data_IF_971450040056
#
_entry.id   IF_971450040056
#
_cell.length_a   1.000
_cell.length_b   1.000
_cell.length_c   1.000
_cell.angle_alpha   90.00
_cell.angle_beta   90.00
_cell.angle_gamma   90.00
#
_symmetry.space_group_name_H-M   'P 1'
#
loop_
_entity.id
_entity.type
_entity.pdbx_description
1 polymer ?
#
# COMPACT_ATOMS: atom_id res chain seq x y z
N UNK A 1 3.54 30.11 8.54
CA UNK A 1 3.22 28.74 8.38
C UNK A 1 3.24 28.13 7.05
N UNK A 2 2.79 28.69 6.24
CA UNK A 2 2.49 29.16 4.70
C UNK A 2 3.59 29.12 4.01
N UNK A 3 4.49 30.55 4.59
CA UNK A 3 5.56 30.41 3.72
C UNK A 3 6.40 29.80 4.10
N UNK A 4 6.58 29.26 4.62
CA UNK A 4 7.26 28.06 5.71
C UNK A 4 7.49 27.00 4.79
N UNK A 5 6.41 26.37 4.86
CA UNK A 5 5.87 25.11 3.78
C UNK A 5 6.53 24.68 2.36
N UNK A 6 5.81 26.38 1.48
CA UNK A 6 6.50 26.35 0.60
C UNK A 6 7.60 26.70 0.34
N UNK A 7 8.41 27.39 1.18
CA UNK A 7 10.22 27.22 0.94
C UNK A 7 10.22 25.91 1.27
N UNK A 8 10.09 25.06 2.00
CA UNK A 8 10.57 23.75 2.12
C UNK A 8 10.09 22.88 1.16
N UNK A 9 8.83 22.85 0.38
CA UNK A 9 8.32 21.91 -0.17
C UNK A 9 8.06 22.55 -1.79
N UNK A 10 8.04 23.55 -2.12
CA UNK A 10 7.71 23.95 -3.05
C UNK A 10 6.09 24.66 -3.72
N UNK A 11 5.87 24.78 -4.60
CA UNK A 11 5.01 25.21 -4.91
C UNK A 11 3.87 24.03 -6.07
N UNK A 12 2.99 24.15 -6.32
CA UNK A 12 2.61 23.21 -7.01
C UNK A 12 1.08 22.48 -6.93
N UNK A 13 0.69 21.42 -7.49
CA UNK A 13 -0.80 20.32 -7.49
C UNK A 13 -0.23 19.58 -6.44
N UNK A 14 1.42 19.52 -6.02
CA UNK A 14 1.75 18.26 -4.70
C UNK A 14 1.87 19.38 -3.55
N UNK A 15 1.91 20.36 -3.46
CA UNK A 15 1.46 21.33 -2.34
C UNK A 15 0.05 21.28 -2.03
N UNK A 16 -0.74 21.07 -2.57
CA UNK A 16 -2.29 21.31 -2.72
C UNK A 16 -3.09 20.36 -2.12
N UNK A 17 -3.07 19.10 -2.40
CA UNK A 17 -3.55 17.64 -2.19
C UNK A 17 -2.48 17.04 -2.06
N UNK A 18 -3.14 16.19 -1.23
CA UNK A 18 -2.42 14.51 -0.53
C UNK A 18 -2.27 12.96 -1.13
N UNK A 19 -3.19 13.13 -2.34
CA UNK A 19 -2.93 11.63 -3.11
C UNK A 19 -3.69 11.90 -4.58
N UNK A 20 -3.05 11.20 -5.23
CA UNK A 20 -3.13 11.69 -6.58
C UNK A 20 -3.54 10.24 -7.67
N UNK A 21 -3.60 10.45 -8.76
CA UNK A 21 -3.69 8.99 -9.44
C UNK A 21 -3.23 9.24 -11.01
N UNK A 22 -3.34 8.29 -11.61
CA UNK A 22 -2.83 8.32 -13.16
C UNK A 22 -3.78 8.61 -13.61
N UNK A 23 -4.15 9.35 -14.70
CA UNK A 23 -4.69 9.85 -16.05
C UNK A 23 -4.33 9.45 -17.74
N UNK A 24 -4.89 9.55 -18.41
CA UNK A 24 -4.27 9.16 -19.72
C UNK A 24 -5.63 10.04 -20.51
N UNK A 25 -5.74 11.35 -20.49
CA UNK A 25 -6.63 12.55 -20.98
C UNK A 25 -6.37 11.96 -22.52
N UNK A 26 -7.52 12.06 -23.33
CA UNK A 26 -7.47 11.63 -24.45
C UNK A 26 -6.82 12.74 -25.60
N UNK A 27 -5.49 12.08 -26.30
CA UNK A 27 -4.55 12.95 -27.20
C UNK A 27 -3.50 13.42 -26.25
N UNK A 28 -3.01 13.30 -24.91
CA UNK A 28 -2.12 14.28 -24.20
C UNK A 28 -1.71 12.30 -23.67
N UNK A 29 -0.06 13.22 -22.98
CA UNK A 29 0.66 12.13 -21.98
C UNK A 29 -0.02 12.24 -21.16
N UNK A 30 0.52 10.76 -20.35
CA UNK A 30 0.04 10.55 -19.11
C UNK A 30 0.51 11.76 -18.17
N UNK A 31 -0.64 11.80 -17.29
CA UNK A 31 -0.61 12.97 -15.86
C UNK A 31 -0.78 12.25 -15.12
N UNK A 32 -0.16 12.57 -13.90
CA UNK A 32 -0.72 12.53 -12.36
C UNK A 32 -1.07 13.88 -11.98
N UNK A 33 -2.85 13.33 -11.77
CA UNK A 33 -3.93 14.11 -11.49
C UNK A 33 -4.28 14.32 -9.54
N UNK A 34 -4.50 15.14 -9.09
CA UNK A 34 -5.10 14.57 -7.61
C UNK A 34 -6.71 14.54 -7.40
N UNK A 35 -6.37 13.57 -6.32
CA UNK A 35 -7.72 13.42 -5.79
C UNK A 35 -8.26 13.84 -4.81
N UNK A 36 -9.26 14.54 -5.11
CA UNK A 36 -10.16 15.84 -4.04
C UNK A 36 -10.33 14.86 -2.65
N UNK A 37 -11.36 14.00 -2.78
CA UNK A 37 -12.15 13.45 -2.05
C UNK A 37 -11.40 12.40 -1.40
N UNK A 38 -10.46 12.49 -0.22
CA UNK A 38 -9.91 11.43 0.50
C UNK A 38 -10.55 11.27 1.50
N UNK A 39 -10.88 9.90 2.01
CA UNK A 39 -11.47 9.52 3.06
C UNK A 39 -10.54 9.62 4.50
N UNK A 40 -11.37 10.24 5.68
CA UNK A 40 -10.36 10.75 6.92
C UNK A 40 -10.28 9.97 7.46
N UNK A 41 -9.22 8.71 7.88
CA UNK A 41 -9.58 7.80 8.42
C UNK A 41 -8.06 8.06 9.30
N UNK A 42 -8.30 7.64 10.51
CA UNK A 42 -6.74 7.76 10.85
C UNK A 42 -6.29 6.77 11.71
N UNK A 43 -5.39 5.95 12.67
CA UNK A 43 -4.66 5.02 12.72
C UNK A 43 -5.52 4.67 13.98
N UNK A 44 -6.20 5.21 14.28
CA UNK A 44 -6.67 5.32 16.28
C UNK A 44 -8.35 4.65 16.02
N UNK A 45 -9.23 5.13 14.41
CA UNK A 45 -10.18 4.37 14.05
C UNK A 45 -10.07 2.58 13.59
N UNK A 46 -8.84 2.21 14.13
CA UNK A 46 -8.61 1.10 13.38
C UNK A 46 -8.45 0.54 14.93
N UNK A 47 -9.31 -0.23 15.56
CA UNK A 47 -9.31 -1.15 16.70
C UNK A 47 -8.46 -2.48 16.52
N UNK A 48 -7.30 -2.48 17.39
CA UNK A 48 -6.34 -3.79 17.06
C UNK A 48 -5.37 -3.91 16.49
N UNK A 49 -4.59 -5.05 15.72
CA UNK A 49 -3.46 -4.98 14.90
C UNK A 49 -2.12 -4.09 15.55
N UNK A 50 -2.44 -3.65 17.14
CA UNK A 50 -0.96 -3.20 16.99
C UNK A 50 0.30 -3.09 16.94
N UNK A 51 0.58 -4.39 16.56
CA UNK A 51 2.07 -4.48 16.31
C UNK A 51 2.17 -4.62 14.58
N UNK A 52 0.97 -4.67 13.57
CA UNK A 52 1.30 -4.33 12.46
C UNK A 52 1.05 -2.94 12.08
N UNK A 53 0.14 -2.32 12.86
CA UNK A 53 0.07 -0.66 13.08
C UNK A 53 1.55 -0.10 13.13
N UNK A 54 2.27 -0.81 14.68
CA UNK A 54 3.48 -0.22 15.00
C UNK A 54 4.90 -0.59 13.48
N UNK A 55 4.51 -1.62 13.49
CA UNK A 55 5.77 -1.46 12.01
C UNK A 55 5.58 -0.87 10.39
N UNK A 56 4.29 -0.66 10.39
CA UNK A 56 3.71 0.79 9.30
C UNK A 56 4.27 1.90 9.81
N UNK A 57 4.07 2.30 11.05
CA UNK A 57 4.69 3.48 11.48
C UNK A 57 5.70 4.10 11.02
N UNK A 58 6.29 2.65 11.68
CA UNK A 58 8.04 3.21 12.06
C UNK A 58 8.46 3.45 10.67
N UNK A 59 8.19 1.94 9.71
CA UNK A 59 8.61 2.51 8.45
C UNK A 59 8.36 3.78 7.63
N UNK A 60 7.06 3.91 7.85
CA UNK A 60 6.68 5.40 7.35
C UNK A 60 7.24 6.50 7.74
N UNK A 61 7.40 6.85 9.19
CA UNK A 61 7.93 7.72 9.64
C UNK A 61 9.92 7.59 9.43
N UNK A 62 10.24 6.49 9.70
CA UNK A 62 11.92 6.59 8.98
C UNK A 62 12.47 7.51 7.67
N UNK A 63 11.11 7.00 6.71
CA UNK A 63 10.96 7.47 5.35
C UNK A 63 10.65 8.88 5.26
N UNK A 64 9.58 9.53 6.11
CA UNK A 64 9.63 10.89 6.31
C UNK A 64 10.24 11.56 6.60
N UNK A 65 11.26 10.66 7.62
CA UNK A 65 12.10 11.63 8.18
C UNK A 65 13.92 11.36 7.58
N UNK A 66 13.56 11.12 5.65
CA UNK A 66 14.70 10.71 5.37
C UNK A 66 15.79 9.72 5.78
N UNK A 67 15.50 8.49 6.62
CA UNK A 67 16.45 7.25 6.88
C UNK A 67 15.90 6.65 6.18
N UNK A 68 16.65 5.39 6.08
CA UNK A 68 16.27 4.25 5.34
C UNK A 68 14.78 3.75 5.64
N UNK A 69 14.05 3.70 4.65
CA UNK A 69 12.79 3.03 4.43
C UNK A 69 12.46 1.94 3.40
N UNK A 70 11.74 0.75 4.01
CA UNK A 70 11.54 -0.05 3.05
C UNK A 70 10.40 0.09 2.33
N UNK A 71 10.02 -0.74 0.88
CA UNK A 71 8.98 -1.21 0.38
C UNK A 71 8.11 -2.34 1.52
N UNK A 72 6.45 -1.74 1.08
CA UNK A 72 5.91 -2.26 2.41
C UNK A 72 4.64 -2.98 1.80
N UNK A 73 4.69 -4.83 1.84
CA UNK A 73 3.75 -5.24 1.70
C UNK A 73 2.65 -5.58 2.96
N UNK A 74 1.34 -5.35 3.09
CA UNK A 74 0.16 -5.56 3.75
C UNK A 74 -0.68 -6.70 3.11
N UNK A 75 -0.48 -7.98 4.09
CA UNK A 75 -1.20 -9.22 3.30
C UNK A 75 -2.08 -9.60 4.47
N UNK A 76 -3.32 -10.48 4.35
CA UNK A 76 -3.94 -11.36 5.01
C UNK A 76 -5.71 -10.94 4.68
N UNK A 77 -6.11 -11.56 5.62
CA UNK A 77 -7.51 -11.62 5.30
C UNK A 77 -8.44 -10.31 4.72
N UNK A 78 -9.39 -10.51 4.11
CA UNK A 78 -10.00 -9.56 3.21
C UNK A 78 -10.66 -8.65 4.50
N UNK A 79 -11.06 -7.44 4.68
CA UNK A 79 -12.12 -6.53 5.80
C UNK A 79 -11.00 -6.25 7.04
N UNK A 80 -9.53 -6.99 7.13
CA UNK A 80 -8.94 -6.54 8.36
C UNK A 80 -8.37 -5.42 8.39
N UNK A 81 -8.61 -3.95 7.13
CA UNK A 81 -8.24 -2.54 7.72
C UNK A 81 -6.91 -2.30 6.65
N UNK A 82 -5.83 -3.29 5.85
CA UNK A 82 -5.06 -2.89 5.41
C UNK A 82 -5.31 -1.72 4.32
N UNK A 83 -5.71 -1.99 3.46
CA UNK A 83 -5.80 -0.25 2.76
C UNK A 83 -6.59 0.83 3.85
N UNK A 84 -6.91 1.08 5.06
CA UNK A 84 -7.57 1.35 5.90
C UNK A 84 -6.23 2.50 6.47
N UNK A 85 -5.69 1.37 7.02
CA UNK A 85 -4.01 1.81 7.53
C UNK A 85 -3.30 2.61 6.73
N UNK A 86 -2.81 2.28 5.00
CA UNK A 86 -2.23 3.01 4.49
C UNK A 86 -2.86 4.54 3.78
N UNK A 87 -3.98 4.27 3.83
CA UNK A 87 -4.56 5.82 4.07
C UNK A 87 -4.44 6.50 5.55
N UNK A 88 -4.79 5.90 6.06
CA UNK A 88 -4.51 7.03 7.62
C UNK A 88 -2.98 7.09 8.05
N UNK A 89 -2.08 6.24 7.55
CA UNK A 89 -0.52 6.94 7.54
C UNK A 89 -0.49 8.28 6.43
N UNK A 90 -1.20 8.10 5.69
CA UNK A 90 -1.04 9.40 4.57
C UNK A 90 -1.98 10.77 5.35
N UNK A 91 -2.74 10.06 6.47
CA UNK A 91 -2.99 11.18 6.49
C UNK A 91 -2.43 12.32 7.91
N UNK A 92 -1.89 11.27 8.65
CA UNK A 92 -0.77 11.36 9.44
C UNK A 92 0.34 12.02 9.27
N UNK A 93 0.89 11.51 8.00
CA UNK A 93 2.16 12.07 8.23
C UNK A 93 2.19 13.35 6.52
N UNK A 94 1.26 13.70 6.22
CA UNK A 94 0.65 14.92 5.29
C UNK A 94 1.62 15.94 5.33
N UNK A 95 1.60 16.43 6.59
CA UNK A 95 2.08 17.99 6.82
C UNK A 95 3.14 18.12 6.76
N UNK A 96 4.15 16.94 7.02
CA UNK A 96 5.21 16.00 6.90
C UNK A 96 6.05 15.56 5.50
N UNK A 97 4.92 16.42 4.91
CA UNK A 97 5.42 16.11 3.20
C UNK A 97 5.20 14.77 2.55
N UNK A 98 4.75 14.07 2.97
CA UNK A 98 4.52 12.80 2.69
C UNK A 98 3.30 13.02 1.49
N UNK A 99 3.22 12.12 0.23
CA UNK A 99 2.00 12.31 -0.10
C UNK A 99 1.67 10.54 -1.01
N UNK A 100 0.67 9.95 -1.39
CA UNK A 100 0.83 8.95 -2.18
C UNK A 100 -0.14 9.27 -3.65
N UNK A 101 0.55 8.21 -4.73
CA UNK A 101 -0.15 8.08 -5.61
C UNK A 101 -0.55 6.56 -5.85
N UNK A 102 -1.97 6.41 -5.66
CA UNK A 102 -2.73 5.29 -6.46
C UNK A 102 -2.23 5.23 -7.95
N UNK A 103 -2.16 3.19 -7.78
CA UNK A 103 -1.62 2.84 -9.60
C UNK A 103 -2.35 1.93 -9.38
N UNK A 104 -3.09 1.74 -10.34
CA UNK A 104 -3.72 -0.14 -10.47
C UNK A 104 -3.32 -0.52 -11.60
N UNK A 105 -3.58 -1.77 -11.38
CA UNK A 105 -2.43 -2.58 -12.24
C UNK A 105 -2.24 -2.60 -13.50
N UNK A 106 -3.42 -2.47 -13.98
CA UNK A 106 -3.43 -2.23 -15.71
C UNK A 106 -2.54 -0.82 -16.22
N UNK A 107 -1.92 -0.33 -15.06
CA UNK A 107 -0.87 0.81 -14.95
C UNK A 107 0.61 0.81 -15.02
N UNK A 108 0.68 -0.20 -14.70
CA UNK A 108 2.08 -0.76 -14.22
C UNK A 108 3.01 -0.03 -14.89
N UNK A 109 2.68 -0.28 -16.67
CA UNK A 109 3.35 -0.28 -17.46
C UNK A 109 4.01 1.76 -17.57
N UNK A 110 3.20 2.37 -16.83
CA UNK A 110 3.71 3.98 -16.86
C UNK A 110 4.16 4.06 -15.17
N UNK A 111 4.47 3.45 -14.33
CA UNK A 111 5.25 3.20 -13.36
C UNK A 111 6.61 4.48 -13.33
N UNK A 112 7.43 3.96 -14.24
CA UNK A 112 8.72 4.88 -14.60
C UNK A 112 8.27 5.97 -15.10
N UNK A 113 7.51 6.52 -15.88
CA UNK A 113 7.09 7.98 -16.21
C UNK A 113 6.18 8.49 -15.03
N UNK A 114 5.85 7.86 -14.03
CA UNK A 114 5.17 8.49 -12.58
C UNK A 114 6.32 8.57 -11.76
N UNK A 115 7.24 8.19 -11.90
CA UNK A 115 8.62 7.86 -10.97
C UNK A 115 9.36 8.89 -11.56
N UNK A 116 9.28 9.09 -12.85
CA UNK A 116 10.23 10.39 -13.47
C UNK A 116 10.41 11.77 -13.45
N UNK A 117 8.60 11.38 -12.89
CA UNK A 117 8.03 13.21 -12.56
C UNK A 117 8.44 13.76 -11.42
N UNK A 118 7.98 12.98 -10.46
CA UNK A 118 8.28 12.66 -8.99
C UNK A 118 9.40 12.82 -7.95
N UNK A 119 10.78 11.66 -8.91
CA UNK A 119 12.06 11.88 -8.26
C UNK A 119 12.61 13.25 -7.81
N UNK A 120 12.73 14.04 -8.41
CA UNK A 120 13.41 14.98 -8.15
C UNK A 120 12.44 16.05 -7.11
N UNK A 121 11.58 16.08 -6.51
CA UNK A 121 10.84 16.62 -5.82
C UNK A 121 10.82 16.60 -4.09
N UNK A 122 10.62 17.65 -3.86
CA UNK A 122 11.25 17.73 -2.38
C UNK A 122 10.06 16.78 -1.34
N UNK A 123 9.32 16.05 -2.30
CA UNK A 123 8.50 15.30 -1.22
C UNK A 123 8.85 13.86 -1.19
N UNK A 124 8.48 13.38 -0.11
CA UNK A 124 8.21 11.96 0.35
C UNK A 124 6.66 11.04 -0.67
N UNK A 125 7.13 9.67 -1.60
CA UNK A 125 5.94 9.87 -2.50
C UNK A 125 5.77 8.23 -2.02
N UNK A 126 4.80 7.68 -1.60
CA UNK A 126 4.23 6.36 -1.61
C UNK A 126 3.57 6.16 -2.92
N UNK A 127 3.77 4.75 -3.38
CA UNK A 127 3.03 4.49 -5.00
C UNK A 127 2.59 3.30 -4.16
N UNK A 128 1.17 3.40 -4.54
CA UNK A 128 -0.10 2.90 -3.25
C UNK A 128 -0.47 1.73 -4.77
N UNK A 129 -0.92 0.61 -4.29
CA UNK A 129 -1.57 -0.54 -5.41
C UNK A 129 -2.24 -0.85 -4.01
N UNK A 130 -3.40 -1.17 -4.30
CA UNK A 130 -4.50 -2.13 -4.04
C UNK A 130 -4.89 -3.39 -4.74
N UNK A 131 -5.08 -4.03 -3.32
CA UNK A 131 -5.56 -5.65 -4.11
C UNK A 131 -4.16 -6.34 -4.81
N UNK A 132 -3.11 -6.30 -4.41
CA UNK A 132 -2.12 -6.43 -5.70
C UNK A 132 -2.64 -7.75 -5.87
N UNK A 133 -2.43 -8.42 -6.94
CA UNK A 133 -2.50 -9.70 -7.34
C UNK A 133 -2.03 -10.28 -8.92
N UNK A 134 -1.62 -11.35 -9.33
CA UNK A 134 -1.25 -11.85 -10.25
C UNK A 134 -1.35 -13.21 -10.51
N UNK A 135 -1.84 -13.25 -11.93
CA UNK A 135 -2.36 -14.46 -12.84
C UNK A 135 -1.17 -15.14 -12.97
N UNK A 136 -1.17 -16.58 -13.40
CA UNK A 136 0.36 -16.79 -13.81
C UNK A 136 0.01 -16.48 -15.30
N UNK A 137 1.38 -15.87 -15.60
CA UNK A 137 2.03 -14.98 -17.16
C UNK A 137 1.27 -13.70 -17.08
N UNK A 138 0.79 -12.96 -16.11
CA UNK A 138 0.64 -11.45 -16.57
C UNK A 138 2.00 -10.98 -16.48
N UNK A 139 1.63 -10.01 -17.69
CA UNK A 139 2.65 -8.91 -17.98
C UNK A 139 3.14 -8.24 -16.82
N UNK A 140 2.06 -7.23 -16.43
CA UNK A 140 1.91 -6.84 -15.16
C UNK A 140 3.09 -6.83 -14.05
N UNK A 141 3.26 -7.91 -13.88
CA UNK A 141 4.15 -8.98 -12.59
C UNK A 141 5.75 -7.92 -13.44
N UNK A 142 6.12 -8.19 -14.74
CA UNK A 142 7.06 -7.82 -14.84
C UNK A 142 7.70 -6.28 -14.89
N UNK A 143 6.60 -5.70 -15.40
CA UNK A 143 6.81 -4.13 -14.87
C UNK A 143 6.96 -4.27 -13.34
N UNK A 144 6.04 -4.64 -12.86
CA UNK A 144 5.93 -4.08 -11.12
C UNK A 144 7.94 -4.67 -10.64
N UNK A 145 7.90 -5.92 -11.15
CA UNK A 145 9.38 -6.57 -10.91
C UNK A 145 10.67 -5.55 -11.41
N UNK A 146 10.59 -4.97 -12.45
CA UNK A 146 11.51 -4.48 -13.03
C UNK A 146 11.81 -2.91 -12.08
N UNK A 147 10.61 -2.35 -11.80
CA UNK A 147 10.36 -0.98 -10.89
C UNK A 147 10.72 -1.08 -9.83
N UNK A 148 10.76 -2.45 -8.58
CA UNK A 148 11.20 -2.73 -7.72
C UNK A 148 12.33 -2.97 -7.39
N UNK A 149 12.77 -3.55 -8.51
CA UNK A 149 14.67 -4.52 -8.60
C UNK A 149 15.50 -3.11 -8.44
N UNK A 150 14.54 -1.99 -9.08
CA UNK A 150 15.31 -0.86 -10.40
C UNK A 150 16.41 -1.73 -11.21
N UNK A 151 16.52 -1.14 -12.38
CA UNK A 151 17.80 -1.53 -13.43
C UNK A 151 18.98 -0.27 -13.04
N UNK A 152 19.70 -0.06 -14.26
CA UNK A 152 20.78 0.67 -13.81
C UNK A 152 20.86 1.71 -13.32
N UNK A 153 19.60 2.41 -13.33
CA UNK A 153 19.07 3.50 -12.50
C UNK A 153 18.39 3.62 -11.19
N UNK A 154 19.23 4.12 -10.16
CA UNK A 154 19.14 4.18 -8.65
C UNK A 154 17.49 4.25 -8.55
N UNK A 155 17.20 3.68 -7.45
CA UNK A 155 15.69 3.98 -7.47
C UNK A 155 15.80 5.08 -6.40
N UNK A 156 14.71 6.17 -6.79
CA UNK A 156 15.31 7.57 -5.85
C UNK A 156 14.83 7.58 -4.64
N UNK A 157 15.20 7.71 -3.47
CA UNK A 157 15.25 7.82 -2.20
C UNK A 157 13.84 8.98 -1.37
N UNK A 158 13.28 9.34 -2.51
CA UNK A 158 12.02 9.76 -2.20
C UNK A 158 10.89 9.33 -2.61
N UNK A 159 10.89 8.01 -3.09
CA UNK A 159 9.46 6.90 -3.34
C UNK A 159 9.56 5.44 -2.63
N UNK A 160 8.73 5.28 -2.35
CA UNK A 160 8.38 4.04 -1.94
C UNK A 160 7.16 3.45 -2.40
N UNK A 161 7.06 1.95 -2.34
CA UNK A 161 5.65 1.39 -2.88
C UNK A 161 5.12 0.72 -2.20
N UNK A 162 3.75 0.98 -1.52
CA UNK A 162 3.34 0.18 -0.56
C UNK A 162 1.78 -0.73 -1.36
N UNK A 163 1.73 -2.22 -0.99
CA UNK A 163 0.71 -2.70 -1.51
C UNK A 163 -0.13 -3.17 -0.69
N UNK A 164 -1.40 -3.72 -0.90
CA UNK A 164 -2.47 -4.47 0.09
C UNK A 164 -2.53 -5.87 -0.91
N UNK A 165 -2.21 -6.92 0.00
CA UNK A 165 -2.72 -8.16 -0.97
C UNK A 165 -3.74 -8.95 -0.15
N UNK A 166 -4.93 -9.76 -0.24
CA UNK A 166 -5.86 -10.68 -0.03
C UNK A 166 -4.86 -11.97 0.45
N UNK A 167 -3.68 -12.33 0.06
CA UNK A 167 -2.86 -13.30 -0.49
C UNK A 167 -1.30 -13.08 0.02
N UNK A 168 -1.12 -14.06 0.81
CA UNK A 168 0.37 -14.11 1.36
C UNK A 168 1.17 -14.53 0.12
N UNK A 169 1.28 -14.73 -0.74
CA UNK A 169 1.97 -14.99 -1.86
C UNK A 169 0.88 -14.05 -3.33
N UNK A 170 1.60 -13.19 -3.72
CA UNK A 170 1.00 -12.25 -4.66
C UNK A 170 0.17 -13.09 -6.26
N UNK A 171 1.43 -14.10 -6.47
CA UNK A 171 0.87 -14.60 -7.95
C UNK A 171 -0.45 -15.89 -7.40
N UNK A 172 -1.48 -16.37 -8.24
CA UNK A 172 -2.78 -17.16 -7.64
C UNK A 172 -1.70 -18.71 -8.33
N UNK A 173 -2.21 -19.64 -7.00
CA UNK A 173 -1.43 -20.74 -7.61
C UNK A 173 -2.93 -21.30 -7.99
N UNK A 174 -2.45 -21.91 -9.52
CA UNK A 174 -3.49 -22.91 -9.97
C UNK A 174 -3.67 -24.11 -9.23
N UNK A 175 -4.97 -24.72 -9.47
CA UNK A 175 -5.07 -26.34 -8.95
C UNK A 175 -4.31 -27.18 -9.58
N UNK A 176 -3.76 -27.18 -10.70
CA UNK A 176 -2.95 -27.52 -12.14
C UNK A 176 -1.59 -28.06 -10.92
N UNK A 177 -0.75 -26.77 -10.22
CA UNK A 177 0.29 -26.94 -9.54
C UNK A 177 0.18 -27.74 -8.38
N UNK A 178 -0.59 -28.39 -8.22
CA UNK A 178 -1.07 -29.44 -6.86
C UNK A 178 -0.93 -31.12 -7.55
N UNK A 179 -1.51 -31.72 -8.86
CA UNK A 179 -1.70 -32.23 -9.61
C UNK A 179 -0.24 -32.94 -10.35
N UNK A 180 0.44 -32.16 -10.72
CA UNK A 180 1.45 -31.93 -11.85
C UNK A 180 3.01 -31.87 -11.00
N UNK A 181 2.79 -32.98 -9.91
CA UNK A 181 4.31 -33.11 -8.87
C UNK A 181 5.41 -33.72 -9.67
N UNK A 182 4.79 -34.48 -11.02
CA UNK A 182 5.43 -35.38 -11.67
C UNK A 182 6.92 -34.36 -12.84
N UNK A 183 6.23 -33.23 -13.10
CA UNK A 183 6.84 -32.50 -14.03
C UNK A 183 7.99 -31.43 -12.87
N UNK A 184 9.16 -31.94 -12.20
CA UNK A 184 9.62 -31.01 -11.28
C UNK A 184 10.73 -29.92 -12.11
N UNK A 185 10.70 -29.20 -13.53
CA UNK A 185 11.48 -28.61 -13.90
C UNK A 185 11.08 -26.88 -14.17
N UNK A 186 9.85 -26.99 -14.62
CA UNK A 186 8.95 -25.62 -14.45
C UNK A 186 8.09 -25.49 -13.39
N UNK A 187 8.14 -25.79 -12.36
CA UNK A 187 6.73 -25.79 -11.25
C UNK A 187 8.06 -24.69 -10.21
N UNK A 188 9.12 -25.10 -10.22
CA UNK A 188 10.03 -24.51 -9.31
C UNK A 188 10.94 -23.41 -9.79
N UNK A 189 11.26 -23.07 -10.82
CA UNK A 189 11.27 -21.79 -11.53
C UNK A 189 10.15 -20.78 -11.02
N UNK A 190 8.25 -21.12 -11.62
CA UNK A 190 7.80 -20.11 -10.99
C UNK A 190 7.55 -19.83 -10.00
N UNK A 191 7.46 -20.99 -8.65
CA UNK A 191 7.39 -20.98 -7.40
C UNK A 191 8.76 -19.63 -6.55
N UNK A 192 9.90 -19.87 -7.06
CA UNK A 192 11.07 -18.98 -7.27
C UNK A 192 10.45 -17.59 -7.38
N UNK A 193 10.33 -17.72 -8.69
CA UNK A 193 9.71 -16.01 -9.20
C UNK A 193 9.16 -15.57 -8.08
N UNK A 194 7.59 -16.47 -7.50
CA UNK A 194 6.87 -15.52 -7.05
C UNK A 194 6.93 -15.41 -5.13
N UNK A 195 8.20 -16.27 -5.15
CA UNK A 195 8.34 -15.46 -3.63
C UNK A 195 9.39 -14.71 -3.77
N UNK A 196 9.98 -14.44 -5.51
CA UNK A 196 10.89 -13.23 -4.95
C UNK A 196 10.53 -12.31 -5.24
N UNK A 197 9.07 -11.90 -5.23
CA UNK A 197 8.50 -10.35 -5.54
C UNK A 197 8.35 -10.02 -3.86
N UNK A 198 7.67 -11.01 -3.51
CA UNK A 198 7.47 -10.94 -1.96
C UNK A 198 8.57 -10.33 -1.15
N UNK A 199 9.45 -11.02 -1.45
CA UNK A 199 11.10 -11.11 -0.64
C UNK A 199 11.64 -9.33 -1.29
N UNK A 200 11.59 -8.69 -1.85
CA UNK A 200 11.72 -7.39 -2.46
C UNK A 200 10.85 -6.20 -2.21
N UNK A 201 9.96 -6.73 -1.48
CA UNK A 201 9.25 -5.31 -0.69
C UNK A 201 10.01 -5.00 0.83
N UNK A 202 11.09 -5.72 1.43
CA UNK A 202 11.79 -5.61 2.24
C UNK A 202 10.80 -5.84 3.67
N UNK A 203 9.46 -5.07 3.89
CA UNK A 203 8.70 -4.66 5.31
C UNK A 203 7.90 -5.67 4.53
N UNK A 204 7.11 -6.67 5.47
CA UNK A 204 6.16 -7.74 4.77
C UNK A 204 4.92 -7.66 6.50
N UNK A 205 3.55 -7.39 6.50
CA UNK A 205 3.43 -7.04 7.77
C UNK A 205 1.75 -7.34 7.48
N UNK A 206 1.40 -8.80 8.08
CA UNK A 206 0.41 -9.38 8.08
C UNK A 206 -1.21 -9.21 8.82
N UNK A 207 -1.82 -9.23 8.62
CA UNK A 207 -3.11 -8.70 8.95
C UNK A 207 -3.97 -10.02 8.72
N UNK A 208 -3.84 -10.34 9.94
CA UNK A 208 -4.83 -11.54 9.93
C UNK A 208 -6.62 -11.71 10.42
N UNK A 209 -7.93 -12.42 10.65
CA UNK A 209 -8.86 -12.10 10.72
C UNK A 209 -8.35 -12.00 12.32
N UNK A 210 -9.36 -11.17 13.31
CA UNK A 210 -9.39 -11.20 14.61
C UNK A 210 -9.64 -12.64 15.13
N UNK A 211 -9.54 -12.84 16.37
CA UNK A 211 -9.85 -13.90 17.43
C UNK A 211 -11.40 -13.79 17.74
N UNK A 212 -12.01 -14.57 18.26
CA UNK A 212 -12.82 -14.21 19.08
C UNK A 212 -12.64 -13.12 20.24
N UNK A 213 -12.04 -12.94 20.73
CA UNK A 213 -11.86 -12.44 21.91
C UNK A 213 -11.55 -10.67 21.41
N UNK A 214 -10.52 -10.31 20.21
CA UNK A 214 -10.28 -9.37 19.45
C UNK A 214 -11.66 -9.01 18.72
N UNK A 215 -12.36 -9.66 18.00
CA UNK A 215 -13.34 -9.61 18.02
C UNK A 215 -14.34 -8.92 18.28
N UNK A 216 -15.09 -9.23 19.81
CA UNK A 216 -15.67 -8.81 20.99
C UNK A 216 -15.23 -7.17 21.02
N UNK A 217 -13.58 -7.33 21.09
CA UNK A 217 -13.25 -5.67 21.66
C UNK A 217 -13.63 -4.61 20.86
N UNK A 218 -13.06 -5.16 19.30
CA UNK A 218 -13.57 -4.23 18.20
C UNK A 218 -15.08 -3.61 17.87
N UNK A 219 -16.08 -4.77 18.69
CA UNK A 219 -17.47 -4.37 18.41
C UNK A 219 -17.98 -3.67 19.61
N UNK A 220 -17.02 -3.72 20.73
CA UNK A 220 -17.46 -3.26 21.85
C UNK A 220 -16.81 -0.92 21.31
N UNK A 221 -15.65 -1.03 21.10
CA UNK A 221 -15.33 -0.18 20.85
C UNK A 221 -15.72 0.84 20.09
N UNK A 222 -16.16 -0.16 18.86
CA UNK A 222 -16.67 0.77 17.76
C UNK A 222 -18.38 0.94 17.58
N UNK A 223 -19.45 0.21 19.13
CA UNK A 223 -20.31 0.71 19.74
C UNK A 223 -19.84 2.19 20.29
N UNK A 224 -19.14 2.46 21.25
CA UNK A 224 -18.63 2.93 22.23
C UNK A 224 -18.50 4.50 21.05
N UNK A 225 -17.27 4.38 20.13
CA UNK A 225 -17.34 6.12 19.41
C UNK A 225 -18.98 6.09 18.64
N UNK A 226 -19.57 4.83 17.99
CA UNK A 226 -20.77 5.60 17.45
C UNK A 226 -21.92 5.61 18.62
N UNK A 227 -21.53 6.00 19.87
CA UNK A 227 -22.34 5.72 20.94
C UNK A 227 -23.80 5.20 20.41
N UNK A 228 -23.31 3.92 20.40
CA UNK A 228 -25.04 2.89 19.94
C UNK A 228 -25.16 2.48 21.75
N UNK A 229 -26.33 2.52 22.21
CA UNK A 229 -27.16 2.24 23.14
C UNK A 229 -27.72 0.98 23.05
N UNK A 230 -26.84 -0.21 23.34
CA UNK A 230 -27.27 -1.38 23.16
C UNK A 230 -26.89 -2.63 24.58
N UNK A 231 -27.61 -3.19 25.25
CA UNK A 231 -27.32 -4.25 25.78
C UNK A 231 -25.98 -4.78 25.39
N UNK A 232 -24.67 -5.50 25.88
CA UNK A 232 -23.74 -6.19 25.73
C UNK A 232 -24.08 -7.20 24.82
N UNK A 233 -24.84 -7.89 25.66
CA UNK A 233 -25.59 -9.26 25.36
C UNK A 233 -25.92 -9.35 23.81
N UNK A 234 -26.44 -8.24 23.32
CA UNK A 234 -27.59 -8.07 22.30
C UNK A 234 -26.68 -7.65 20.91
N UNK A 235 -25.32 -7.07 21.48
CA UNK A 235 -24.62 -6.24 21.00
C UNK A 235 -23.25 -7.96 20.38
N UNK A 236 -23.12 -8.55 21.19
CA UNK A 236 -22.44 -9.85 20.86
C UNK A 236 -23.16 -10.79 20.47
N UNK A 237 -24.51 -10.74 20.37
CA UNK A 237 -25.47 -11.84 19.95
C UNK A 237 -24.39 -11.96 18.21
N UNK A 238 -24.43 -13.23 17.72
CA UNK A 238 -23.48 -13.75 16.36
C UNK A 238 -25.46 -14.04 15.97
#
# INVERSE_FOLDING_TARGET
KMTQFYKEFGVGKFGLHKAFRIDHPEGKTMSVEPITNIAHVHLDDLVGYEIAKKKLIDNTEAFVKGKKANNCLLFGDAGTGKSTSIKAVLNQYYDQGLRMIEVYKHQFQDLNDVIAQIKNRNYKFIIYMDDLSFEEFEIEYKYLKAVIEGGLERKPDNVLIYATSNRRHLIRETFRDKADRDEELHTNDTVQEKLSLVARFGVTIYFGSPDKKEFRQIVRTLAQKNKIEMPEEDLLLE
#
